data_IF_407179991048
#
_entry.id   IF_407179991048
#
_cell.length_a   1.000
_cell.length_b   1.000
_cell.length_c   1.000
_cell.angle_alpha   90.00
_cell.angle_beta   90.00
_cell.angle_gamma   90.00
#
_symmetry.space_group_name_H-M   'P 1'
#
loop_
_entity.id
_entity.type
_entity.pdbx_description
1 polymer ?
#
# COMPACT_ATOMS: atom_id res chain seq x y z
N UNK A 1 -13.53 -21.41 -1.66
CA UNK A 1 -14.19 -21.27 -2.88
C UNK A 1 -13.66 -20.30 -4.00
N UNK A 2 -12.93 -20.69 -4.86
CA UNK A 2 -11.86 -19.88 -5.86
C UNK A 2 -13.42 -19.17 -6.79
N UNK A 3 -14.35 -19.95 -7.08
CA UNK A 3 -15.49 -18.94 -7.70
C UNK A 3 -16.16 -18.13 -6.97
N UNK A 4 -16.16 -18.37 -6.02
CA UNK A 4 -16.49 -16.81 -5.19
C UNK A 4 -16.04 -15.70 -4.85
N UNK A 5 -14.52 -15.97 -5.42
CA UNK A 5 -13.07 -15.27 -5.13
C UNK A 5 -13.36 -14.63 -6.26
N UNK A 6 -13.26 -15.19 -7.40
CA UNK A 6 -13.67 -14.42 -9.20
C UNK A 6 -14.80 -13.46 -9.15
N UNK A 7 -15.70 -14.12 -9.16
CA UNK A 7 -17.37 -13.29 -8.89
C UNK A 7 -16.86 -12.43 -8.04
N UNK A 8 -16.78 -12.10 -6.76
CA UNK A 8 -16.80 -10.97 -6.08
C UNK A 8 -15.58 -9.98 -6.35
N UNK A 9 -14.46 -10.15 -6.55
CA UNK A 9 -13.40 -9.38 -7.86
C UNK A 9 -13.89 -8.65 -8.40
N UNK A 10 -15.17 -9.42 -9.68
CA UNK A 10 -15.60 -8.88 -11.13
C UNK A 10 -16.67 -8.24 -10.83
N UNK A 11 -17.13 -8.22 -9.28
CA UNK A 11 -18.11 -6.96 -8.49
C UNK A 11 -17.45 -5.91 -8.42
N UNK A 12 -16.52 -6.06 -7.54
CA UNK A 12 -15.71 -5.02 -7.34
C UNK A 12 -15.27 -4.32 -7.87
N UNK A 13 -14.60 -4.80 -9.62
CA UNK A 13 -14.10 -3.86 -10.81
C UNK A 13 -15.07 -3.04 -11.23
N UNK A 14 -16.62 -3.23 -10.96
CA UNK A 14 -17.54 -2.61 -11.06
C UNK A 14 -18.23 -1.81 -10.02
N UNK A 15 -17.85 -1.52 -9.27
CA UNK A 15 -18.78 -0.75 -7.87
C UNK A 15 -17.84 0.50 -8.32
N UNK A 16 -18.69 1.38 -7.27
CA UNK A 16 -18.17 2.96 -6.81
C UNK A 16 -17.04 2.71 -5.75
N UNK A 17 -16.63 1.96 -5.24
CA UNK A 17 -15.30 1.83 -4.50
C UNK A 17 -14.33 1.55 -5.94
N UNK A 18 -14.29 0.71 -6.46
CA UNK A 18 -13.20 1.00 -7.65
C UNK A 18 -13.29 2.37 -8.16
N UNK A 19 -14.44 2.37 -8.85
CA UNK A 19 -14.15 3.97 -9.67
C UNK A 19 -13.72 5.17 -8.78
N UNK A 20 -14.13 4.99 -7.35
CA UNK A 20 -13.15 6.29 -6.67
C UNK A 20 -11.58 5.96 -6.38
N UNK A 21 -11.21 4.87 -6.83
CA UNK A 21 -9.64 4.71 -7.22
C UNK A 21 -9.19 4.95 -8.36
N UNK A 22 -10.22 5.14 -9.25
CA UNK A 22 -9.67 5.26 -10.50
C UNK A 22 -9.97 6.56 -10.79
N UNK A 23 -11.25 7.49 -10.35
CA UNK A 23 -11.34 8.81 -11.11
C UNK A 23 -9.98 9.86 -10.14
N UNK A 24 -9.33 9.77 -9.35
CA UNK A 24 -8.27 10.56 -9.74
C UNK A 24 -7.20 9.93 -10.46
N UNK A 25 -6.97 11.08 -11.68
CA UNK A 25 -6.22 10.91 -13.09
C UNK A 25 -4.80 11.09 -12.66
N UNK A 26 -4.25 9.16 -12.00
CA UNK A 26 -2.80 8.92 -11.90
C UNK A 26 -2.78 7.97 -12.82
N UNK A 27 -3.00 7.45 -13.81
CA UNK A 27 -3.26 6.35 -14.75
C UNK A 27 -3.54 6.87 -16.30
N UNK A 28 -2.45 8.10 -16.58
CA UNK A 28 -3.33 8.70 -17.92
C UNK A 28 -1.69 8.07 -18.39
N UNK A 29 -1.50 6.88 -18.90
CA UNK A 29 -0.18 6.31 -19.25
C UNK A 29 -0.80 6.56 -20.88
N UNK A 30 -0.68 7.54 -21.39
CA UNK A 30 -0.86 7.79 -23.22
C UNK A 30 0.64 8.05 -23.43
N UNK A 31 1.19 7.35 -23.88
CA UNK A 31 2.22 7.39 -24.67
C UNK A 31 2.43 8.94 -25.11
N UNK A 32 3.61 9.73 -24.80
CA UNK A 32 3.49 11.14 -25.57
C UNK A 32 3.78 11.05 -26.94
N UNK A 33 3.21 11.17 -27.70
CA UNK A 33 3.35 11.27 -29.41
C UNK A 33 3.86 12.55 -29.72
N UNK A 34 4.07 13.76 -29.18
CA UNK A 34 4.31 15.10 -29.15
C UNK A 34 5.80 15.37 -28.18
N UNK A 35 6.99 16.10 -29.09
CA UNK A 35 8.07 16.96 -27.85
C UNK A 35 7.44 17.51 -27.02
N UNK A 36 6.29 18.01 -27.27
CA UNK A 36 5.19 19.15 -26.63
C UNK A 36 4.80 18.29 -25.00
N UNK A 37 3.87 17.54 -25.60
CA UNK A 37 3.77 15.93 -24.41
C UNK A 37 4.82 15.50 -23.58
N UNK A 38 5.94 15.60 -24.46
CA UNK A 38 6.98 15.14 -23.38
C UNK A 38 6.95 16.21 -22.60
N UNK A 39 7.50 17.56 -22.73
CA UNK A 39 7.85 18.70 -21.95
C UNK A 39 6.68 18.80 -20.90
N UNK A 40 5.31 18.59 -21.35
CA UNK A 40 4.73 18.58 -20.63
C UNK A 40 4.14 17.97 -19.40
N UNK A 41 4.71 16.49 -20.20
CA UNK A 41 4.79 15.33 -18.80
C UNK A 41 5.47 15.63 -17.74
N UNK A 42 7.18 16.06 -18.13
CA UNK A 42 8.34 16.34 -17.47
C UNK A 42 8.10 17.71 -16.72
N UNK A 43 7.09 18.69 -17.21
CA UNK A 43 6.66 19.72 -16.30
C UNK A 43 5.99 19.24 -15.35
N UNK A 44 4.91 18.28 -15.42
CA UNK A 44 3.78 17.78 -14.49
C UNK A 44 4.52 16.90 -13.76
N UNK A 45 5.21 16.25 -13.97
CA UNK A 45 5.98 15.17 -12.71
C UNK A 45 6.92 16.20 -12.08
N UNK A 46 7.51 16.48 -12.28
CA UNK A 46 8.01 17.77 -11.67
C UNK A 46 7.82 19.13 -10.34
N UNK A 47 6.35 18.83 -11.15
CA UNK A 47 5.05 19.59 -10.45
C UNK A 47 4.31 18.52 -9.46
N UNK A 48 4.08 17.56 -9.83
CA UNK A 48 3.72 16.42 -8.82
C UNK A 48 4.29 16.14 -7.73
N UNK A 49 6.08 16.10 -8.19
CA UNK A 49 7.04 15.42 -7.31
C UNK A 49 6.97 16.97 -6.17
N UNK A 50 7.01 18.41 -6.60
CA UNK A 50 6.79 19.32 -5.83
C UNK A 50 5.82 19.79 -5.46
N UNK A 51 4.85 19.21 -5.51
CA UNK A 51 3.54 19.57 -4.63
C UNK A 51 3.22 18.04 -3.27
N UNK A 52 4.17 16.80 -3.76
CA UNK A 52 3.91 15.90 -2.92
C UNK A 52 4.91 16.27 -1.65
N UNK A 53 5.62 17.33 -1.69
CA UNK A 53 6.92 17.61 -0.78
C UNK A 53 5.83 18.17 0.09
N UNK A 54 4.61 19.06 0.20
CA UNK A 54 4.29 19.34 1.18
C UNK A 54 2.17 19.01 1.43
N UNK A 55 2.46 17.42 1.32
CA UNK A 55 1.73 16.64 1.11
C UNK A 55 2.12 15.66 1.80
N UNK A 56 1.56 14.91 2.72
CA UNK A 56 1.34 13.59 3.38
C UNK A 56 1.37 12.22 2.47
N UNK A 57 0.04 12.63 1.37
CA UNK A 57 -0.14 11.35 0.65
C UNK A 57 -0.43 11.79 -0.27
N UNK A 58 -0.66 10.94 -1.56
CA UNK A 58 -1.30 11.23 -2.75
C UNK A 58 -2.73 11.26 -2.50
N UNK A 59 -3.07 9.83 -1.94
CA UNK A 59 -4.30 9.56 -1.87
C UNK A 59 -5.17 9.58 -0.16
N UNK A 60 -5.93 10.01 -0.12
CA UNK A 60 -7.26 9.50 1.40
C UNK A 60 -7.18 8.70 1.48
N UNK A 61 -7.66 8.34 3.17
CA UNK A 61 -7.93 6.94 3.69
C UNK A 61 -9.07 6.73 3.25
N UNK A 62 -10.25 7.32 2.81
CA UNK A 62 -11.68 6.94 2.30
C UNK A 62 -11.62 5.84 1.21
N UNK A 63 -11.04 6.60 -0.03
CA UNK A 63 -11.29 5.26 -0.78
C UNK A 63 -10.57 3.92 -0.36
N UNK A 64 -9.86 4.07 0.06
CA UNK A 64 -8.94 2.38 0.76
C UNK A 64 -9.96 2.00 2.11
N UNK A 65 -10.60 2.49 2.71
CA UNK A 65 -11.58 1.90 3.52
C UNK A 65 -12.88 1.38 2.90
N UNK A 66 -13.29 2.21 1.81
CA UNK A 66 -14.40 1.81 1.10
C UNK A 66 -14.07 0.30 0.22
N UNK A 67 -12.71 0.01 -0.38
CA UNK A 67 -11.86 -0.87 -1.28
C UNK A 67 -11.78 -2.52 -0.58
N UNK A 68 -11.68 -2.24 1.04
CA UNK A 68 -11.51 -3.06 2.00
C UNK A 68 -12.78 -3.40 2.43
N UNK A 69 -13.41 -2.36 2.89
CA UNK A 69 -14.84 -2.88 3.24
C UNK A 69 -16.11 -3.47 2.50
N UNK A 70 -15.63 -3.61 1.26
CA UNK A 70 -16.35 -4.03 -0.20
C UNK A 70 -15.78 -5.14 -0.27
N UNK A 71 -14.26 -5.87 -0.24
CA UNK A 71 -13.83 -6.64 -0.56
C UNK A 71 -13.87 -7.68 0.25
N UNK A 72 -13.85 -7.28 2.24
CA UNK A 72 -13.91 -7.69 3.05
C UNK A 72 -14.82 -8.11 3.49
N UNK A 73 -15.54 -9.48 3.57
CA UNK A 73 -17.56 -9.83 4.27
C UNK A 73 -17.60 -9.40 6.09
N UNK A 74 -16.15 -9.74 6.47
CA UNK A 74 -16.33 -9.85 7.99
C UNK A 74 -15.61 -8.25 8.58
N UNK A 75 -15.73 -7.90 9.60
CA UNK A 75 -15.57 -6.68 10.69
C UNK A 75 -14.44 -6.60 11.90
N UNK A 76 -14.48 -7.83 12.13
CA UNK A 76 -13.51 -8.03 13.12
C UNK A 76 -12.76 -9.07 13.24
N UNK A 77 -11.47 -9.47 14.10
CA UNK A 77 -10.79 -10.41 14.02
C UNK A 77 -11.77 -11.52 14.40
N UNK A 78 -12.30 -11.32 15.15
CA UNK A 78 -13.18 -12.51 15.78
C UNK A 78 -14.07 -13.38 15.32
N UNK A 79 -14.31 -12.97 14.10
CA UNK A 79 -15.52 -13.82 13.24
C UNK A 79 -14.63 -13.97 12.10
N UNK A 80 -12.82 -14.11 11.96
CA UNK A 80 -12.37 -14.91 11.22
C UNK A 80 -12.71 -16.81 11.71
N UNK A 81 -12.46 -17.16 10.74
CA UNK A 81 -12.40 -19.10 10.73
C UNK A 81 -10.83 -19.37 11.31
N UNK A 82 -10.02 -18.95 10.81
CA UNK A 82 -8.81 -19.05 10.74
C UNK A 82 -7.91 -17.67 11.44
N UNK A 83 -7.08 -18.21 12.45
CA UNK A 83 -6.56 -16.95 13.78
C UNK A 83 -5.80 -16.15 12.18
N UNK A 84 -5.50 -14.58 12.40
CA UNK A 84 -4.94 -13.98 11.67
C UNK A 84 -4.44 -13.07 12.54
N UNK A 85 -2.59 -12.38 12.05
CA UNK A 85 -2.09 -11.35 12.48
C UNK A 85 -1.96 -10.43 11.76
N UNK A 86 -2.34 -9.22 11.62
CA UNK A 86 -1.74 -7.95 10.78
C UNK A 86 -0.65 -7.11 11.02
N UNK A 87 0.52 -6.57 10.32
CA UNK A 87 1.21 -6.19 10.69
C UNK A 87 1.00 -4.66 10.36
N UNK A 88 1.32 -3.70 10.81
CA UNK A 88 1.14 -2.24 10.50
C UNK A 88 2.88 -1.60 11.29
N UNK A 89 3.51 -0.43 10.93
CA UNK A 89 4.24 0.18 11.86
C UNK A 89 3.86 1.35 12.10
N UNK A 90 3.78 1.92 13.42
CA UNK A 90 4.52 3.36 13.67
C UNK A 90 6.27 3.96 13.12
N UNK A 91 6.20 5.47 12.36
CA UNK A 91 6.88 5.44 11.96
C UNK A 91 7.67 6.68 12.74
N UNK A 92 6.49 7.19 13.81
CA UNK A 92 6.71 8.26 14.98
C UNK A 92 7.92 7.38 16.20
N UNK A 93 7.54 6.04 16.42
CA UNK A 93 7.79 5.67 17.89
C UNK A 93 9.08 4.74 17.23
N UNK A 94 8.85 4.27 16.03
CA UNK A 94 9.68 3.21 15.14
C UNK A 94 9.34 1.93 15.70
N UNK A 95 8.10 1.40 15.96
CA UNK A 95 7.80 0.63 16.50
C UNK A 95 6.76 -0.45 15.27
N UNK A 96 6.89 -1.82 16.09
CA UNK A 96 5.93 -2.84 14.88
C UNK A 96 4.37 -2.52 15.65
N UNK A 97 3.53 -2.33 15.14
CA UNK A 97 2.31 -3.08 15.58
C UNK A 97 1.61 -4.18 14.73
N UNK A 98 1.21 -5.23 15.84
CA UNK A 98 0.24 -6.59 15.70
C UNK A 98 -1.15 -6.17 15.96
N UNK A 99 -1.96 -6.33 15.18
CA UNK A 99 -3.19 -6.63 15.74
C UNK A 99 -3.71 -8.10 15.34
N UNK A 100 -4.08 -8.61 16.08
CA UNK A 100 -5.01 -9.67 16.40
C UNK A 100 -5.83 -9.98 17.26
N UNK A 101 -6.62 -8.81 16.62
CA UNK A 101 -7.91 -9.06 17.87
C UNK A 101 -8.59 -7.82 17.26
N UNK A 102 -10.39 -7.32 17.57
CA UNK A 102 -10.96 -5.85 17.27
C UNK A 102 -11.52 -5.79 15.66
N UNK A 103 -11.28 -4.67 15.29
CA UNK A 103 -11.48 -3.95 14.03
C UNK A 103 -10.47 -4.54 13.20
N UNK A 104 -11.04 -5.65 12.56
CA UNK A 104 -10.14 -5.72 11.43
C UNK A 104 -9.99 -4.85 10.38
N UNK A 105 -10.99 -4.09 10.03
CA UNK A 105 -11.29 -2.99 8.82
C UNK A 105 -10.37 -2.23 8.10
N UNK A 106 -10.14 -1.83 10.08
CA UNK A 106 -8.65 -0.19 10.58
C UNK A 106 -7.76 -1.66 10.75
N UNK A 107 -7.47 -2.50 11.22
CA UNK A 107 -6.11 -3.21 10.74
C UNK A 107 -5.53 -2.91 9.68
N UNK A 108 -6.66 -3.71 8.44
CA UNK A 108 -6.28 -3.76 6.95
C UNK A 108 -5.69 -2.54 6.49
N UNK A 109 -6.74 -1.36 6.86
CA UNK A 109 -6.27 -0.20 6.47
C UNK A 109 -4.48 0.01 6.78
N UNK A 110 -4.56 0.33 7.86
CA UNK A 110 -3.18 0.79 8.65
C UNK A 110 -1.83 0.12 7.97
N UNK A 111 -2.04 -1.71 7.49
CA UNK A 111 -1.15 -2.33 7.09
C UNK A 111 -1.41 -2.16 5.80
N UNK A 112 -1.83 -1.49 4.91
CA UNK A 112 -2.09 -1.05 2.91
C UNK A 112 -1.58 0.34 3.14
N UNK A 113 -1.27 1.14 4.23
CA UNK A 113 -0.96 2.19 4.33
C UNK A 113 0.42 2.24 3.84
N UNK A 114 0.53 2.88 2.76
CA UNK A 114 1.79 3.05 1.75
C UNK A 114 2.72 4.21 1.77
N UNK A 115 3.59 4.71 2.64
CA UNK A 115 4.19 5.71 2.43
C UNK A 115 3.66 6.79 1.35
N UNK A 116 3.77 8.32 1.65
CA UNK A 116 3.35 8.56 0.25
C UNK A 116 2.56 8.62 -0.55
N UNK A 117 1.90 7.41 -0.77
CA UNK A 117 0.79 7.42 -1.40
C UNK A 117 -0.40 7.22 -0.80
N UNK A 118 -0.48 6.65 0.72
CA UNK A 118 -1.88 6.60 0.91
C UNK A 118 -1.60 7.42 2.56
N UNK A 119 -2.72 7.99 2.47
CA UNK A 119 -2.62 8.83 3.91
C UNK A 119 -2.15 8.15 5.35
N UNK A 120 -1.23 8.38 5.78
CA UNK A 120 -1.02 7.92 7.23
C UNK A 120 -1.89 7.54 8.41
N UNK A 121 -2.09 6.44 8.94
CA UNK A 121 -3.40 6.19 10.02
C UNK A 121 -2.74 6.97 11.45
N UNK A 122 -3.34 7.38 12.62
CA UNK A 122 -2.97 7.67 13.53
C UNK A 122 -3.57 9.00 14.03
N UNK A 123 -2.69 9.85 14.89
CA UNK A 123 -3.09 10.89 15.59
C UNK A 123 -1.92 12.00 15.10
N UNK A 124 -1.90 13.16 16.04
CA UNK A 124 -0.53 13.87 16.10
C UNK A 124 0.82 13.15 17.10
N UNK A 125 0.54 12.00 17.69
CA UNK A 125 1.20 11.60 18.51
C UNK A 125 1.97 9.85 17.34
N UNK A 126 0.90 9.31 16.42
CA UNK A 126 1.11 8.00 16.03
C UNK A 126 1.11 8.37 14.60
N UNK A 127 1.82 7.86 13.75
CA UNK A 127 2.03 7.74 12.59
C UNK A 127 2.01 6.56 11.84
N UNK A 128 0.90 5.69 11.87
CA UNK A 128 1.05 4.32 11.35
C UNK A 128 0.95 4.30 9.47
N UNK A 129 1.27 2.79 9.05
CA UNK A 129 1.50 3.23 7.76
C UNK A 129 2.05 1.48 7.79
N UNK A 130 2.00 1.04 6.55
CA UNK A 130 1.92 -0.21 6.24
C UNK A 130 3.32 -0.98 6.77
N UNK A 131 2.87 -2.38 7.46
CA UNK A 131 3.66 -3.11 8.12
C UNK A 131 4.89 -3.48 7.36
N UNK A 132 5.37 -3.56 5.79
CA UNK A 132 6.39 -3.56 4.93
C UNK A 132 7.25 -2.93 5.10
N UNK A 133 6.79 -1.41 5.91
CA UNK A 133 8.22 -0.73 5.83
C UNK A 133 9.76 -1.22 6.83
N UNK A 134 9.00 -2.16 8.34
CA UNK A 134 9.80 -2.05 8.90
C UNK A 134 10.28 -4.05 8.95
N UNK A 135 8.90 -5.08 8.55
CA UNK A 135 9.06 -6.46 7.93
C UNK A 135 8.57 -6.15 6.97
N UNK A 136 9.19 -6.79 5.53
CA UNK A 136 8.49 -6.76 4.21
C UNK A 136 8.45 -7.64 4.44
N UNK A 137 8.60 -9.21 4.67
CA UNK A 137 7.77 -10.56 5.07
C UNK A 137 7.69 -11.01 6.55
N UNK A 138 6.18 -10.66 7.07
CA UNK A 138 6.24 -10.83 8.64
C UNK A 138 6.45 -12.33 9.31
N UNK A 139 7.79 -13.22 8.73
CA UNK A 139 7.76 -14.64 9.24
C UNK A 139 8.10 -14.25 10.82
N UNK A 140 8.51 -12.97 11.35
CA UNK A 140 9.20 -12.98 12.50
C UNK A 140 7.64 -13.27 13.79
N UNK A 141 6.75 -12.63 13.33
CA UNK A 141 5.80 -12.19 14.04
C UNK A 141 5.11 -13.74 14.16
N UNK A 142 4.89 -14.59 13.53
CA UNK A 142 4.58 -16.27 13.67
C UNK A 142 5.42 -17.02 14.31
N UNK A 143 6.93 -16.77 14.72
CA UNK A 143 7.80 -17.58 15.34
C UNK A 143 7.50 -17.77 16.65
N UNK A 144 7.76 -18.98 17.29
CA UNK A 144 7.79 -19.53 18.97
C UNK A 144 5.84 -20.05 18.58
N UNK A 145 5.46 -19.77 17.44
CA UNK A 145 3.60 -19.89 17.52
C UNK A 145 3.10 -21.06 16.69
N UNK A 146 4.10 -21.29 16.02
CA UNK A 146 4.36 -22.08 14.48
C UNK A 146 4.64 -23.48 14.59
N UNK A 147 5.00 -24.60 14.11
CA UNK A 147 5.98 -25.82 13.74
C UNK A 147 6.31 -25.68 12.81
N UNK A 148 5.69 -24.78 11.03
CA UNK A 148 5.74 -24.82 10.20
C UNK A 148 5.31 -23.46 9.58
N UNK A 149 6.42 -22.88 9.52
CA UNK A 149 5.74 -21.71 8.68
C UNK A 149 6.05 -21.16 6.94
N UNK A 150 5.27 -21.24 6.00
CA UNK A 150 5.48 -20.94 4.86
C UNK A 150 5.22 -18.99 4.13
N UNK A 151 6.62 -18.84 3.82
CA UNK A 151 6.66 -17.59 3.74
C UNK A 151 6.24 -17.47 2.04
N UNK A 152 5.48 -16.65 1.43
CA UNK A 152 4.92 -16.34 0.54
C UNK A 152 5.51 -14.89 -0.16
N UNK A 153 6.86 -14.93 -0.49
CA UNK A 153 6.63 -13.76 -1.46
C UNK A 153 6.57 -13.16 -2.62
N UNK A 154 5.78 -11.82 -2.68
CA UNK A 154 5.43 -11.70 -3.95
C UNK A 154 6.18 -10.49 -4.69
N UNK A 155 7.18 -9.97 -4.18
CA UNK A 155 8.33 -8.58 -4.31
C UNK A 155 8.77 -9.26 -5.40
N UNK A 156 9.09 -8.82 -6.98
CA UNK A 156 9.94 -8.81 -8.16
C UNK A 156 10.48 -7.74 -7.65
N UNK A 157 11.92 -8.17 -7.49
CA UNK A 157 13.03 -7.32 -7.45
C UNK A 157 13.70 -7.44 -9.09
N UNK A 158 13.16 -6.86 -10.33
CA UNK A 158 13.45 -6.62 -11.65
C UNK A 158 13.98 -5.60 -11.39
N UNK A 159 15.22 -5.17 -11.19
CA UNK A 159 15.89 -3.47 -10.83
C UNK A 159 16.36 -3.81 -12.28
N UNK A 160 15.51 -3.21 -13.15
CA UNK A 160 16.19 -2.82 -14.42
C UNK A 160 17.45 -1.42 -14.35
N UNK A 161 18.46 -1.14 -15.30
CA UNK A 161 19.29 -0.23 -15.11
C UNK A 161 18.95 0.87 -15.44
N UNK A 162 19.19 2.18 -14.13
CA UNK A 162 19.26 3.51 -14.23
C UNK A 162 19.84 4.25 -15.26
N UNK A 163 19.12 5.13 -16.40
CA UNK A 163 19.53 5.34 -16.87
C UNK A 163 19.58 7.13 -16.44
N UNK A 164 20.60 7.66 -16.14
CA UNK A 164 20.50 9.31 -15.83
C UNK A 164 19.52 9.37 -14.43
N UNK A 165 19.33 8.69 -13.37
CA UNK A 165 18.51 8.30 -12.46
C UNK A 165 18.68 10.05 -11.51
N UNK A 166 17.53 10.51 -11.32
CA UNK A 166 16.93 11.83 -10.40
C UNK A 166 17.60 11.23 -9.12
N UNK A 167 17.32 12.08 -7.90
CA UNK A 167 17.83 12.13 -6.94
C UNK A 167 16.49 11.19 -6.09
N UNK A 168 15.59 11.09 -6.57
CA UNK A 168 14.51 10.28 -5.87
C UNK A 168 14.19 8.89 -6.67
N UNK A 169 14.93 8.35 -7.78
CA UNK A 169 14.93 7.27 -8.19
C UNK A 169 15.83 6.39 -7.50
N UNK A 170 17.03 7.11 -7.22
CA UNK A 170 18.33 6.75 -6.26
C UNK A 170 17.83 6.33 -4.95
N UNK A 171 17.35 7.59 -4.08
CA UNK A 171 16.80 7.49 -3.15
C UNK A 171 15.58 6.07 -2.90
N UNK A 172 14.75 5.58 -3.92
CA UNK A 172 13.85 4.42 -4.43
C UNK A 172 14.65 3.46 -4.41
N UNK A 173 15.84 3.40 -5.37
CA UNK A 173 16.70 2.26 -5.50
C UNK A 173 17.68 1.65 -4.26
N UNK A 174 17.74 2.35 -3.49
CA UNK A 174 18.84 2.44 -2.22
C UNK A 174 17.51 1.90 -0.92
N UNK A 175 16.24 2.13 -0.81
CA UNK A 175 15.45 1.77 -0.24
C UNK A 175 15.17 0.37 -0.44
N UNK A 176 14.66 -0.07 -1.74
CA UNK A 176 14.33 -1.13 -2.63
C UNK A 176 15.56 -1.73 -2.22
N UNK A 177 16.86 -1.71 -1.97
CA UNK A 177 18.23 -2.38 -1.94
C UNK A 177 17.94 -3.06 -0.31
N UNK A 178 17.79 -1.85 0.40
CA UNK A 178 18.07 -1.71 2.39
C UNK A 178 16.46 -2.86 2.61
N UNK A 179 16.15 -3.11 1.59
CA UNK A 179 14.72 -4.22 2.06
C UNK A 179 14.95 -5.34 1.37
N UNK A 180 15.67 -6.01 0.91
CA UNK A 180 16.45 -6.98 0.12
C UNK A 180 16.93 -8.13 1.24
#
# INVERSE_FOLDING_TARGET
DTYWVEDHFRKFMKSSAFAGLRSRKMMDDRNPDSVLDQIAKKVKDHYVVMLGLNRESIMKRGPLIDVINFLIPVKTFEELKIPMKVLATDIQSCEDIIHESGNLINALVQSSSIPGFVEPSGDESELIVDGAVSVPIPVPVLQGNCEVIIAVDISRYHLGFLKEPNMIEIMKRADMVTSL
#
